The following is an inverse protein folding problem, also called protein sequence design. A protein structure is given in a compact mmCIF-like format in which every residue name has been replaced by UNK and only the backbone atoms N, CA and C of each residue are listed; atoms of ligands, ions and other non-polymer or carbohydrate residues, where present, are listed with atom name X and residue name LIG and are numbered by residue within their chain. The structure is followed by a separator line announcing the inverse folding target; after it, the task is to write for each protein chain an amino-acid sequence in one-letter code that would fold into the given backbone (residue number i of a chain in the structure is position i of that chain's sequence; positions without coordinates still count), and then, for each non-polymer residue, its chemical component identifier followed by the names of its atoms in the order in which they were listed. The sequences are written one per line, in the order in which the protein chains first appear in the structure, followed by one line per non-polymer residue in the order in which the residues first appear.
data_IF_999160992689
#
_entry.id   IF_999160992689
#
_cell.length_a   1.000
_cell.length_b   1.000
_cell.length_c   1.000
_cell.angle_alpha   90.00
_cell.angle_beta   90.00
_cell.angle_gamma   90.00
#
_symmetry.space_group_name_H-M   'P 1'
#
loop_
_entity.id
_entity.type
_entity.pdbx_description
1 polymer ?
#
# COMPACT_ATOMS: atom_id res chain seq x y z
N UNK A 1 7.71 34.18 -5.15
CA UNK A 1 6.23 35.00 -5.38
C UNK A 1 5.88 34.46 -6.91
N UNK A 2 6.70 34.20 -8.05
CA UNK A 2 6.99 32.99 -9.18
C UNK A 2 7.25 32.07 -9.55
N UNK A 3 8.37 31.64 -8.61
CA UNK A 3 9.06 30.54 -8.22
C UNK A 3 7.95 29.41 -7.43
N UNK A 4 7.43 29.98 -6.29
CA UNK A 4 6.52 29.30 -5.81
C UNK A 4 5.40 28.84 -6.38
N UNK A 5 4.64 29.65 -7.25
CA UNK A 5 3.81 29.47 -8.31
C UNK A 5 3.80 28.46 -8.88
N UNK A 6 5.12 28.44 -9.87
CA UNK A 6 6.01 27.41 -10.54
C UNK A 6 6.26 25.46 -10.00
N UNK A 7 6.60 25.73 -8.58
CA UNK A 7 6.62 25.14 -8.08
C UNK A 7 5.55 24.34 -7.27
N UNK A 8 4.48 25.17 -6.72
CA UNK A 8 3.16 24.62 -6.50
C UNK A 8 2.54 23.61 -7.38
N UNK A 9 2.64 24.18 -8.91
CA UNK A 9 2.01 23.76 -9.96
C UNK A 9 2.46 22.85 -10.04
N UNK A 10 3.72 22.44 -10.25
CA UNK A 10 4.67 21.37 -10.46
C UNK A 10 4.31 20.55 -9.54
N UNK A 11 4.36 20.81 -8.52
CA UNK A 11 3.61 19.35 -7.05
C UNK A 11 2.89 19.25 -7.86
N UNK A 12 1.22 19.22 -8.27
CA UNK A 12 -0.01 19.30 -7.90
C UNK A 12 0.39 18.47 -9.21
N UNK A 13 1.30 18.68 -10.78
CA UNK A 13 0.78 17.77 -11.71
C UNK A 13 1.18 16.63 -11.48
N UNK A 14 2.78 16.20 -10.20
CA UNK A 14 3.23 15.15 -10.18
C UNK A 14 2.32 14.52 -9.10
N UNK A 15 1.73 14.55 -8.20
CA UNK A 15 0.96 14.58 -7.17
C UNK A 15 -0.47 13.83 -8.09
N UNK A 16 -0.67 14.55 -9.32
CA UNK A 16 -1.73 13.91 -10.12
C UNK A 16 -1.53 12.68 -10.62
N UNK A 17 -0.06 12.71 -10.97
CA UNK A 17 0.42 11.12 -11.17
C UNK A 17 0.21 10.18 -10.43
N UNK A 18 0.67 10.98 -9.51
CA UNK A 18 0.99 9.58 -8.48
C UNK A 18 -0.16 8.90 -7.73
N UNK A 19 -1.56 9.58 -8.16
CA UNK A 19 -3.05 9.72 -7.91
C UNK A 19 -3.12 9.73 -6.60
N UNK A 20 -2.36 10.68 -5.77
CA UNK A 20 -2.84 11.45 -4.60
C UNK A 20 -4.11 12.62 -4.72
N UNK A 21 -5.29 12.34 -3.36
CA UNK A 21 -6.61 13.10 -3.39
C UNK A 21 -5.80 14.71 -3.25
N UNK A 22 -6.86 15.24 -3.33
CA UNK A 22 -8.00 15.14 -4.01
C UNK A 22 -8.27 14.38 -5.49
N UNK A 23 -7.03 13.99 -6.19
CA UNK A 23 -6.88 13.75 -7.64
C UNK A 23 -6.93 12.43 -7.99
N UNK A 24 -7.37 12.09 -7.19
CA UNK A 24 -7.36 9.88 -7.15
C UNK A 24 -8.13 9.49 -8.09
N UNK A 25 -9.17 10.23 -8.10
CA UNK A 25 -10.30 9.15 -8.75
C UNK A 25 -10.21 8.45 -10.02
N UNK A 26 -8.95 9.03 -10.59
CA UNK A 26 -9.05 7.66 -12.20
C UNK A 26 -7.85 6.76 -11.46
N UNK A 27 -7.41 6.40 -9.81
CA UNK A 27 -6.55 5.35 -9.80
C UNK A 27 -7.38 3.84 -9.42
N UNK A 28 -8.57 4.18 -8.79
CA UNK A 28 -9.50 3.01 -8.33
C UNK A 28 -10.04 2.46 -9.84
N UNK A 29 -10.42 3.47 -10.43
CA UNK A 29 -11.43 2.59 -11.99
C UNK A 29 -10.27 2.25 -12.56
N UNK A 30 -9.38 2.54 -12.98
CA UNK A 30 -8.28 2.16 -13.87
C UNK A 30 -7.59 0.83 -13.28
N UNK A 31 -7.36 1.03 -12.00
CA UNK A 31 -6.86 -0.26 -11.64
C UNK A 31 -7.91 -1.13 -11.74
N UNK A 32 -9.55 -1.18 -11.59
CA UNK A 32 -10.06 -2.35 -11.46
C UNK A 32 -10.24 -2.23 -12.79
N UNK A 33 -10.28 -1.78 -13.89
CA UNK A 33 -10.11 -1.43 -15.49
C UNK A 33 -9.53 -2.96 -15.80
N UNK A 34 -7.96 -3.43 -15.25
CA UNK A 34 -7.12 -3.66 -16.41
C UNK A 34 -6.26 -4.71 -15.46
N UNK A 35 -6.01 -5.79 -15.77
CA UNK A 35 -5.17 -7.38 -15.51
C UNK A 35 -4.21 -7.19 -14.16
N UNK A 36 -3.88 -8.18 -13.30
CA UNK A 36 -3.77 -8.14 -12.01
C UNK A 36 -2.14 -7.90 -12.45
N UNK A 37 -1.25 -8.19 -13.36
CA UNK A 37 0.07 -8.02 -13.75
C UNK A 37 0.36 -6.32 -14.24
N UNK A 38 -0.98 -6.27 -15.00
CA UNK A 38 -0.70 -4.51 -15.53
C UNK A 38 -0.79 -3.62 -14.39
N UNK A 39 -2.06 -4.33 -13.43
CA UNK A 39 -1.96 -3.22 -11.98
C UNK A 39 -0.88 -3.26 -11.20
N UNK A 40 0.00 -4.32 -11.49
CA UNK A 40 1.32 -4.09 -10.76
C UNK A 40 2.30 -3.44 -10.99
N UNK A 41 2.37 -3.20 -12.73
CA UNK A 41 3.10 -2.39 -13.12
C UNK A 41 2.99 -1.12 -13.02
N UNK A 42 1.09 -0.66 -12.76
CA UNK A 42 0.86 0.45 -12.77
C UNK A 42 0.99 0.81 -11.12
N UNK A 43 0.69 0.01 -9.96
CA UNK A 43 1.11 0.51 -8.71
C UNK A 43 2.57 0.67 -8.26
N UNK A 44 3.51 0.05 -8.98
CA UNK A 44 4.84 0.56 -8.88
C UNK A 44 5.35 1.02 -10.09
N UNK A 45 6.08 0.34 -10.61
CA UNK A 45 6.57 1.31 -11.52
C UNK A 45 6.70 2.26 -12.43
N UNK A 46 5.11 2.53 -12.88
CA UNK A 46 4.91 4.29 -13.39
C UNK A 46 4.76 4.49 -11.68
N UNK A 47 5.23 4.80 -10.44
CA UNK A 47 5.02 5.79 -9.66
C UNK A 47 6.50 6.08 -9.37
N UNK A 48 7.24 5.01 -9.52
CA UNK A 48 8.93 5.55 -9.36
C UNK A 48 9.47 7.03 -10.32
N UNK A 49 9.16 7.26 -11.19
CA UNK A 49 9.96 8.54 -12.02
C UNK A 49 9.26 9.61 -11.71
N UNK A 50 8.03 9.99 -11.33
CA UNK A 50 7.22 10.38 -10.69
C UNK A 50 7.70 10.86 -9.00
N UNK A 51 8.20 9.78 -8.40
CA UNK A 51 8.63 9.74 -6.98
C UNK A 51 10.11 10.23 -6.78
N UNK A 52 11.36 9.90 -8.10
CA UNK A 52 12.22 11.01 -7.77
C UNK A 52 12.11 11.91 -8.14
N UNK A 53 11.63 12.38 -9.44
CA UNK A 53 11.63 14.06 -9.54
C UNK A 53 10.74 14.88 -8.21
N UNK A 54 9.66 14.73 -7.23
CA UNK A 54 9.61 15.01 -5.86
C UNK A 54 10.71 15.10 -5.10
N UNK A 55 11.19 14.04 -4.97
CA UNK A 55 12.83 13.68 -4.05
C UNK A 55 13.87 14.77 -4.60
N UNK A 56 13.90 14.53 -5.33
CA UNK A 56 14.91 15.58 -6.31
C UNK A 56 14.57 17.14 -5.91
N UNK A 57 13.44 17.52 -5.53
CA UNK A 57 12.75 19.12 -5.94
C UNK A 57 12.39 18.99 -4.36
N UNK A 58 12.72 18.06 -3.39
CA UNK A 58 12.06 18.07 -2.18
C UNK A 58 11.79 19.34 -0.94
N UNK A 59 13.35 20.50 -1.12
CA UNK A 59 13.64 21.31 -0.96
C UNK A 59 13.27 22.52 -0.82
N UNK A 60 12.75 22.30 -2.05
CA UNK A 60 11.78 23.47 -3.14
C UNK A 60 10.15 23.69 -2.41
N UNK A 61 9.22 22.20 -1.81
CA UNK A 61 8.23 22.30 -1.59
C UNK A 61 7.85 22.97 -0.90
N UNK A 62 6.37 23.30 -1.18
CA UNK A 62 5.33 23.78 -0.10
C UNK A 62 5.11 23.17 1.10
N UNK A 63 5.41 23.79 2.19
CA UNK A 63 5.04 22.17 3.47
C UNK A 63 3.28 22.21 3.76
N UNK A 64 2.71 23.46 3.41
CA UNK A 64 1.54 23.45 3.77
C UNK A 64 0.78 22.59 2.54
N UNK A 65 1.27 22.31 1.77
CA UNK A 65 0.48 21.70 0.44
C UNK A 65 0.88 20.00 0.46
N UNK A 66 2.51 19.59 0.99
CA UNK A 66 2.70 18.61 1.15
C UNK A 66 1.48 18.25 2.34
N UNK A 67 1.82 18.38 3.41
CA UNK A 67 0.74 18.35 4.31
C UNK A 67 -0.90 18.29 4.38
N UNK A 68 -1.53 19.21 3.40
CA UNK A 68 -2.57 18.96 3.18
C UNK A 68 -3.29 17.76 2.00
N UNK A 69 -2.00 17.57 0.98
CA UNK A 69 -2.38 16.52 0.19
C UNK A 69 -1.99 15.01 1.16
N UNK A 70 -1.13 15.17 1.49
CA UNK A 70 -0.72 14.06 2.87
C UNK A 70 -1.85 13.18 3.29
N UNK A 71 -2.28 14.48 4.30
CA UNK A 71 -3.30 13.79 5.38
C UNK A 71 -4.92 13.83 4.58
N UNK A 72 -5.38 14.57 3.30
CA UNK A 72 -6.73 14.22 3.07
C UNK A 72 -5.91 12.59 1.77
N UNK A 73 -5.35 12.50 1.57
CA UNK A 73 -4.78 11.03 1.04
C UNK A 73 -4.93 9.99 2.00
N UNK A 74 -4.46 9.87 3.38
CA UNK A 74 -4.58 9.05 4.25
C UNK A 74 -5.79 8.92 4.74
N UNK A 75 -7.11 10.12 4.35
CA UNK A 75 -8.38 10.00 5.03
C UNK A 75 -8.98 9.25 4.01
N UNK A 76 -8.56 10.06 2.35
CA UNK A 76 -9.06 9.13 1.61
C UNK A 76 -9.25 7.55 1.07
N UNK A 77 -8.12 7.39 1.06
CA UNK A 77 -7.23 6.10 1.45
C UNK A 77 -8.20 5.02 2.33
N UNK A 78 -8.21 5.67 3.49
CA UNK A 78 -8.91 4.69 4.54
C UNK A 78 -10.07 4.63 4.51
N UNK A 79 -10.87 5.28 4.24
CA UNK A 79 -12.20 5.61 4.30
C UNK A 79 -12.71 5.24 2.47
N UNK A 80 -12.44 5.19 1.80
CA UNK A 80 -12.86 4.90 0.36
C UNK A 80 -12.23 3.54 0.32
N UNK A 81 -11.07 2.61 1.22
CA UNK A 81 -11.08 1.18 1.19
C UNK A 81 -12.09 0.23 1.87
N UNK A 82 -12.83 0.96 2.96
CA UNK A 82 -13.73 0.35 3.45
C UNK A 82 -15.09 -0.23 3.13
N UNK A 83 -15.77 0.30 2.12
CA UNK A 83 -16.77 -0.15 1.13
C UNK A 83 -16.52 -1.13 -0.07
N UNK A 84 -15.07 -1.57 -0.02
CA UNK A 84 -15.16 -2.07 -1.39
C UNK A 84 -14.78 -3.63 -1.15
N UNK A 85 -15.34 -4.20 -1.71
CA UNK A 85 -15.78 -5.82 -1.93
C UNK A 85 -14.38 -6.38 -3.54
N UNK A 86 -14.23 -5.22 -4.49
CA UNK A 86 -13.08 -5.97 -5.26
C UNK A 86 -12.00 -5.10 -4.58
N UNK A 87 -10.89 -6.48 -4.77
CA UNK A 87 -9.51 -6.49 -4.18
C UNK A 87 -8.37 -5.23 -5.12
N UNK A 88 -8.24 -5.40 -6.34
CA UNK A 88 -8.04 -4.19 -6.85
C UNK A 88 -8.37 -2.71 -6.70
N UNK A 89 -8.98 -2.44 -6.31
CA UNK A 89 -9.79 -1.48 -5.65
C UNK A 89 -9.38 -1.01 -4.69
N UNK A 90 -9.34 -2.08 -3.80
CA UNK A 90 -8.79 -2.31 -2.23
C UNK A 90 -7.02 -1.88 -2.60
N UNK A 91 -6.59 -2.50 -3.27
CA UNK A 91 -5.29 -1.90 -3.32
C UNK A 91 -4.90 -0.46 -3.94
N UNK A 92 -6.16 -0.29 -4.75
CA UNK A 92 -5.72 1.49 -4.77
C UNK A 92 -5.60 2.31 -4.10
N UNK A 93 -6.84 1.94 -2.98
CA UNK A 93 -6.81 3.05 -1.95
C UNK A 93 -5.47 2.66 -0.80
N UNK A 94 -4.79 1.75 -0.82
CA UNK A 94 -3.88 1.06 0.08
C UNK A 94 -2.70 2.36 -0.65
N UNK A 95 -2.50 2.12 -1.58
CA UNK A 95 -1.56 2.79 -2.46
C UNK A 95 -1.70 4.33 -2.29
N UNK A 96 -2.83 4.80 -2.29
CA UNK A 96 -3.55 6.03 -2.21
C UNK A 96 -2.99 6.64 -0.26
N UNK A 97 -3.12 5.84 0.41
CA UNK A 97 -2.82 5.52 1.78
C UNK A 97 -1.53 5.66 2.36
N UNK A 98 -0.88 5.21 1.47
CA UNK A 98 0.53 4.80 2.00
C UNK A 98 1.30 5.74 1.36
N UNK A 99 0.83 6.46 -0.16
CA UNK A 99 1.85 7.67 -0.94
C UNK A 99 1.64 8.63 0.30
N UNK A 100 0.45 9.15 0.78
CA UNK A 100 0.06 10.29 1.78
C UNK A 100 1.00 9.83 2.45
N UNK A 101 1.61 9.15 3.32
CA UNK A 101 2.68 8.96 4.64
C UNK A 101 3.95 9.05 3.55
N UNK A 102 4.20 8.71 2.56
CA UNK A 102 5.42 9.36 2.15
C UNK A 102 5.33 10.41 1.91
N UNK A 103 4.79 11.24 1.22
CA UNK A 103 4.61 12.71 0.83
C UNK A 103 4.50 13.52 2.20
N UNK A 104 3.80 13.59 3.54
CA UNK A 104 3.94 14.16 3.98
C UNK A 104 5.64 14.54 4.86
N UNK A 105 5.90 13.01 5.15
CA UNK A 105 7.63 13.06 5.15
C UNK A 105 8.86 13.56 4.70
N UNK A 106 7.91 13.63 3.14
CA UNK A 106 9.23 13.95 2.01
C UNK A 106 10.50 15.30 2.54
N UNK A 107 9.44 16.12 2.60
CA UNK A 107 9.79 17.65 3.41
C UNK A 107 10.71 17.47 4.65
N UNK A 108 10.51 16.93 5.43
CA UNK A 108 11.13 16.53 6.98
C UNK A 108 12.22 15.79 6.59
N UNK A 109 12.12 14.71 6.07
CA UNK A 109 13.24 13.54 5.79
C UNK A 109 12.99 12.70 4.40
N UNK A 110 13.69 13.53 3.28
CA UNK A 110 13.13 12.94 2.08
C UNK A 110 13.94 11.26 2.35
N UNK A 111 15.46 11.31 2.84
CA UNK A 111 15.66 9.56 2.80
C UNK A 111 14.55 8.84 3.44
N UNK A 112 13.79 9.05 4.35
CA UNK A 112 12.86 8.26 4.75
C UNK A 112 11.58 8.15 4.08
N UNK A 113 11.19 9.09 3.48
CA UNK A 113 10.24 9.27 2.62
C UNK A 113 10.34 8.25 1.11
N UNK A 114 11.82 7.98 1.10
CA UNK A 114 12.50 6.96 -0.02
C UNK A 114 12.26 5.55 0.46
N UNK A 115 12.70 5.45 1.93
CA UNK A 115 12.79 4.59 2.31
C UNK A 115 11.42 4.17 2.67
N UNK A 116 10.46 4.70 3.25
CA UNK A 116 8.85 3.77 3.02
C UNK A 116 8.68 3.98 1.63
N UNK A 117 8.94 4.57 0.65
CA UNK A 117 8.41 4.54 -0.90
C UNK A 117 8.75 2.90 -1.05
N UNK A 118 10.28 2.66 -0.98
CA UNK A 118 10.60 1.16 -1.26
C UNK A 118 9.70 0.09 -0.94
N UNK A 119 9.88 0.01 0.66
CA UNK A 119 9.12 -1.29 1.52
C UNK A 119 7.56 -0.97 0.66
N UNK A 120 7.30 0.04 0.06
CA UNK A 120 5.85 0.22 -0.21
C UNK A 120 5.93 -0.64 -1.69
N UNK A 121 6.89 -0.33 -2.33
CA UNK A 121 6.81 -0.77 -4.07
C UNK A 121 7.07 -2.44 -3.20
N UNK A 122 8.20 -3.16 -2.55
CA UNK A 122 8.34 -4.69 -2.02
C UNK A 122 6.98 -5.03 -1.82
N UNK A 123 6.23 -4.60 -0.33
CA UNK A 123 4.84 -5.03 -0.41
C UNK A 123 3.76 -5.19 -1.17
N UNK A 124 3.29 -4.27 -2.07
CA UNK A 124 2.83 -4.04 -2.88
C UNK A 124 3.34 -5.68 -4.02
N UNK A 125 4.08 -5.01 -4.54
CA UNK A 125 4.30 -6.21 -5.92
C UNK A 125 4.53 -8.12 -4.56
N UNK A 126 4.82 -7.69 -3.91
CA UNK A 126 4.22 -9.37 -2.91
C UNK A 126 3.00 -9.45 -3.39
N UNK A 127 1.95 -8.55 -2.32
CA UNK A 127 0.91 -8.41 -3.00
C UNK A 127 0.18 -8.93 -4.39
N UNK A 128 0.44 -8.17 -5.23
CA UNK A 128 -0.10 -8.63 -6.76
C UNK A 128 0.58 -9.68 -7.14
N UNK A 129 1.30 -9.81 -6.98
CA UNK A 129 2.23 -11.38 -7.33
C UNK A 129 1.54 -12.44 -6.92
N UNK A 130 1.42 -12.19 -5.46
CA UNK A 130 -0.17 -13.74 -5.26
C UNK A 130 -1.10 -13.56 -5.08
N UNK A 131 -1.75 -12.53 -5.52
CA UNK A 131 -2.84 -12.33 -6.34
C UNK A 131 -2.74 -13.05 -7.62
N UNK A 132 -1.86 -12.86 -8.23
CA UNK A 132 -1.78 -13.33 -9.77
C UNK A 132 -2.07 -14.93 -9.80
N UNK A 133 -1.08 -15.57 -8.68
CA UNK A 133 -0.74 -16.69 -8.60
C UNK A 133 -2.32 -17.29 -8.03
N UNK A 134 -2.83 -16.83 -7.26
CA UNK A 134 -4.16 -17.23 -7.20
C UNK A 134 -5.20 -16.81 -7.66
N UNK A 135 -4.90 -16.13 -8.64
CA UNK A 135 -6.38 -15.49 -10.06
C UNK A 135 -7.08 -15.34 -9.28
N UNK A 136 -7.03 -14.21 -8.17
CA UNK A 136 -7.90 -14.02 -7.20
C UNK A 136 -8.62 -12.32 -7.29
N UNK A 137 -9.40 -11.82 -7.81
CA UNK A 137 -9.83 -10.63 -8.13
C UNK A 137 -11.11 -9.72 -7.03
N UNK A 138 -12.14 -10.93 -6.80
CA UNK A 138 -13.02 -10.44 -5.53
C UNK A 138 -12.88 -11.26 -4.40
N UNK A 139 -13.33 -10.52 -3.38
CA UNK A 139 -13.62 -10.81 -1.60
C UNK A 139 -13.85 -12.55 -1.45
N UNK A 140 -14.75 -12.65 -1.97
CA UNK A 140 -15.61 -14.14 -2.16
C UNK A 140 -14.16 -14.88 -3.00
N UNK A 141 -13.70 -14.95 -3.73
CA UNK A 141 -12.66 -15.53 -4.27
C UNK A 141 -11.02 -15.93 -3.82
N UNK A 142 -11.02 -14.75 -2.64
CA UNK A 142 -9.83 -15.21 -1.69
C UNK A 142 -10.62 -15.59 -1.00
N UNK A 143 -11.72 -16.15 -0.22
CA UNK A 143 -12.18 -16.59 0.90
C UNK A 143 -11.64 -18.28 0.10
N UNK A 144 -12.05 -18.64 -0.72
CA UNK A 144 -12.01 -20.05 -1.43
C UNK A 144 -10.70 -20.58 -1.23
N UNK A 145 -9.74 -19.55 -1.48
CA UNK A 145 -8.20 -19.80 -1.62
C UNK A 145 -7.46 -20.49 -0.49
N UNK A 146 -8.12 -20.42 0.53
CA UNK A 146 -7.46 -21.28 2.19
C UNK A 146 -7.32 -22.80 1.57
N UNK A 147 -8.75 -23.45 1.24
CA UNK A 147 -8.87 -24.76 0.49
C UNK A 147 -7.87 -25.16 -0.53
N UNK A 148 -7.72 -23.99 -1.03
CA UNK A 148 -6.78 -24.59 -2.76
C UNK A 148 -5.41 -24.55 -2.54
N UNK A 149 -4.93 -23.68 -1.83
CA UNK A 149 -3.83 -23.08 -1.20
C UNK A 149 -3.00 -22.62 -0.23
N UNK A 150 -3.31 -23.28 1.18
CA UNK A 150 -3.19 -22.47 2.62
C UNK A 150 -1.77 -21.82 2.37
N UNK A 151 -0.67 -22.62 2.13
CA UNK A 151 0.51 -21.75 2.33
C UNK A 151 0.58 -20.41 1.57
N UNK A 152 0.67 -20.33 0.70
CA UNK A 152 -0.13 -18.76 -0.06
C UNK A 152 -0.74 -17.86 0.18
N UNK A 153 -2.38 -18.75 1.40
CA UNK A 153 -3.39 -17.56 1.88
C UNK A 153 -2.73 -17.14 2.80
N UNK A 154 -1.73 -18.05 3.83
CA UNK A 154 -1.17 -16.97 5.00
C UNK A 154 -0.17 -16.43 4.78
N UNK A 155 0.69 -16.36 3.42
CA UNK A 155 1.43 -15.48 3.52
C UNK A 155 0.77 -14.01 2.96
N UNK A 156 0.27 -14.09 2.58
CA UNK A 156 -0.86 -13.12 1.74
C UNK A 156 -1.85 -12.19 3.28
N UNK A 157 -2.22 -13.12 3.81
CA UNK A 157 -2.55 -12.54 4.83
C UNK A 157 -1.33 -12.00 5.73
N UNK A 158 -0.58 -12.18 6.28
CA UNK A 158 0.61 -11.77 6.64
C UNK A 158 1.13 -10.30 5.16
N UNK A 159 1.07 -10.72 4.34
CA UNK A 159 1.24 -9.41 3.76
C UNK A 159 0.24 -8.10 3.55
N UNK A 160 -0.71 -8.62 4.08
CA UNK A 160 -2.05 -7.44 4.29
C UNK A 160 -1.86 -7.14 5.52
N UNK A 161 -1.33 -7.89 6.59
CA UNK A 161 -1.21 -6.99 8.17
C UNK A 161 -0.05 -6.60 7.98
N UNK A 162 1.06 -6.24 7.09
CA UNK A 162 2.25 -5.78 7.15
C UNK A 162 2.19 -4.61 5.78
N UNK A 163 1.45 -4.14 5.17
CA UNK A 163 0.47 -3.29 4.87
C UNK A 163 -0.35 -2.15 5.88
N UNK A 164 -0.63 -3.02 6.39
CA UNK A 164 -1.64 -2.42 7.72
C UNK A 164 -0.53 -1.97 8.68
N UNK A 165 0.81 -2.00 9.07
CA UNK A 165 1.94 -1.46 9.51
C UNK A 165 1.51 -2.16 11.11
N UNK A 166 1.30 -3.37 11.43
CA UNK A 166 1.24 -3.81 12.54
C UNK A 166 2.73 -4.84 13.10
N UNK A 167 2.80 -4.28 14.42
CA UNK A 167 4.05 -4.81 14.83
C UNK A 167 3.56 -6.39 15.07
N UNK A 168 4.86 -7.19 14.79
CA UNK A 168 5.54 -7.44 14.27
C UNK A 168 6.52 -7.35 13.26
N UNK A 169 5.90 -6.81 11.94
CA UNK A 169 5.64 -6.73 10.15
C UNK A 169 7.04 -5.27 10.07
N UNK A 170 7.22 -6.28 8.76
CA UNK A 170 8.32 -4.66 8.23
C UNK A 170 7.58 -3.49 8.04
N UNK A 171 6.03 -3.34 7.74
CA UNK A 171 5.62 -2.15 7.20
C UNK A 171 5.17 -1.22 8.44
N UNK A 172 5.24 -1.47 9.63
CA UNK A 172 5.23 -0.79 10.58
C UNK A 172 6.67 -0.68 11.35
N UNK A 173 7.57 -0.73 10.75
CA UNK A 173 8.95 0.49 10.71
C UNK A 173 9.22 1.82 9.99
N UNK A 174 8.64 2.06 8.76
CA UNK A 174 8.38 2.93 8.49
C UNK A 174 7.45 3.96 9.35
N UNK A 175 5.99 3.49 9.10
CA UNK A 175 5.13 4.33 10.19
C UNK A 175 5.78 4.88 11.21
N UNK A 176 6.21 3.85 11.86
CA UNK A 176 6.67 4.52 13.34
C UNK A 176 8.64 5.58 13.32
N UNK A 177 9.02 5.31 12.32
CA UNK A 177 10.31 6.23 11.85
C UNK A 177 9.62 7.58 11.87
N UNK A 178 8.74 7.50 10.21
CA UNK A 178 7.61 8.83 10.33
C UNK A 178 7.58 9.45 11.40
N UNK A 179 6.22 9.13 12.67
CA UNK A 179 6.03 9.25 13.47
C UNK A 179 7.18 10.11 14.57
N UNK A 180 8.12 9.12 14.80
CA UNK A 180 9.73 10.03 15.35
C UNK A 180 10.11 10.60 15.09
N UNK A 181 10.14 11.24 13.73
CA UNK A 181 10.40 11.75 13.12
C UNK A 181 9.68 13.17 13.15
N UNK A 182 8.49 13.00 13.37
CA UNK A 182 7.60 14.15 13.35
C UNK A 182 7.38 14.97 14.82
N UNK A 183 7.54 13.96 15.76
CA UNK A 183 7.86 14.66 16.88
C UNK A 183 9.02 15.36 17.27
N UNK A 184 9.77 14.78 16.48
CA UNK A 184 11.40 15.50 16.61
C UNK A 184 11.38 16.76 16.28
N UNK A 185 10.29 17.46 14.87
CA UNK A 185 10.31 18.51 14.36
C UNK A 185 9.05 19.08 15.36
N UNK A 186 8.54 18.82 16.44
CA UNK A 186 7.85 19.52 17.17
C UNK A 186 6.16 19.61 16.27
N UNK A 187 5.85 18.66 15.74
CA UNK A 187 5.07 18.41 14.73
C UNK A 187 3.68 17.25 15.52
N UNK A 188 3.64 17.57 16.79
CA UNK A 188 2.87 16.37 17.93
C UNK A 188 1.66 16.14 17.29
N UNK A 189 0.65 17.20 16.73
CA UNK A 189 -0.68 16.93 16.50
C UNK A 189 -0.61 16.77 15.05
N UNK A 190 -0.18 17.15 14.31
CA UNK A 190 0.17 16.03 12.44
C UNK A 190 0.14 14.91 13.05
N UNK A 191 1.38 14.39 13.82
CA UNK A 191 1.66 13.24 14.09
C UNK A 191 0.52 12.57 14.84
N UNK A 192 -0.41 12.82 15.60
CA UNK A 192 -1.48 11.86 16.32
C UNK A 192 -2.44 11.72 15.05
N UNK A 193 -2.48 12.96 14.28
CA UNK A 193 -4.03 12.82 13.50
C UNK A 193 -3.29 12.01 12.30
N UNK A 194 -2.45 12.08 11.85
CA UNK A 194 -1.97 11.01 10.94
C UNK A 194 -2.49 8.97 11.28
N UNK A 195 -1.71 9.35 12.98
CA UNK A 195 -1.77 7.69 13.33
C UNK A 195 -3.40 7.63 13.57
N UNK A 196 -4.14 8.26 14.33
CA UNK A 196 -5.72 7.66 14.11
C UNK A 196 -6.19 7.95 12.50
N UNK A 197 -6.00 8.56 11.86
CA UNK A 197 -6.09 8.11 10.41
C UNK A 197 -6.18 7.10 9.80
N UNK A 198 -5.13 6.50 10.02
CA UNK A 198 -4.13 5.18 9.36
C UNK A 198 -4.95 4.06 10.18
N UNK A 199 -5.87 4.32 11.33
CA UNK A 199 -6.88 3.22 11.79
C UNK A 199 -7.58 2.83 11.02
N UNK A 200 -8.17 3.77 10.07
CA UNK A 200 -9.31 3.45 9.31
C UNK A 200 -8.79 2.37 8.17
N UNK A 201 -7.82 2.52 7.50
CA UNK A 201 -7.01 1.68 7.04
C UNK A 201 -6.73 0.20 6.99
N UNK A 202 -6.32 0.37 8.52
CA UNK A 202 -6.11 -0.85 9.56
C UNK A 202 -7.60 -1.88 9.62
N UNK A 203 -8.87 -1.04 9.30
CA UNK A 203 -10.18 -2.01 9.64
C UNK A 203 -10.23 -2.42 8.15
N UNK A 204 -10.05 -2.34 6.94
CA UNK A 204 -9.98 -2.84 5.86
C UNK A 204 -9.38 -4.25 5.93
N UNK A 205 -8.13 -3.77 6.06
CA UNK A 205 -7.28 -5.52 6.13
C UNK A 205 -7.22 -6.00 6.83
N UNK A 206 -8.06 -5.66 8.16
CA UNK A 206 -8.33 -6.71 9.37
C UNK A 206 -9.65 -7.51 8.68
N UNK A 207 -10.50 -7.07 7.62
CA UNK A 207 -12.08 -7.63 7.80
C UNK A 207 -11.62 -8.51 6.07
N UNK A 208 -10.27 -8.01 5.37
CA UNK A 208 -9.88 -9.09 4.48
C UNK A 208 -8.83 -10.57 4.84
N UNK A 209 -8.14 -10.06 5.84
CA UNK A 209 -7.64 -11.26 6.77
C UNK A 209 -8.92 -12.15 7.49
N UNK A 210 -9.69 -11.70 8.12
CA UNK A 210 -11.28 -12.43 8.73
C UNK A 210 -11.60 -13.24 7.40
N UNK A 211 -11.76 -12.34 6.26
CA UNK A 211 -12.39 -13.50 5.20
C UNK A 211 -11.65 -14.48 5.04
N UNK A 212 -10.24 -14.20 4.68
CA UNK A 212 -9.13 -15.58 4.09
C UNK A 212 -9.01 -16.73 4.94
N UNK A 213 -8.89 -16.05 6.37
CA UNK A 213 -8.40 -17.25 7.24
C UNK A 213 -9.29 -17.73 8.03
N UNK A 214 -9.59 -16.59 9.04
CA UNK A 214 -10.68 -16.83 10.34
C UNK A 214 -12.23 -17.31 9.84
N UNK A 215 -12.55 -17.24 8.81
CA UNK A 215 -14.19 -18.10 8.38
C UNK A 215 -14.17 -18.81 7.60
N UNK A 216 -13.86 -20.16 7.24
CA UNK A 216 -13.91 -21.00 6.18
C UNK A 216 -15.22 -20.86 5.08
N UNK A 217 -15.14 -20.38 4.21
CA UNK A 217 -16.15 -19.87 3.37
C UNK A 217 -16.86 -21.49 2.63
N UNK A 218 -17.57 -21.43 2.24
CA UNK A 218 -17.95 -23.03 1.41
C UNK A 218 -17.56 -23.23 0.27
N UNK A 219 -16.58 -24.24 -0.04
CA UNK A 219 -16.14 -24.37 -1.15
C UNK A 219 -17.28 -25.44 -2.19
N UNK A 220 -16.93 -25.08 -3.28
CA UNK A 220 -17.76 -25.40 -4.19
C UNK A 220 -17.04 -26.95 -4.56
N UNK A 221 -18.07 -27.77 -5.13
CA UNK A 221 -17.73 -28.90 -5.65
C UNK A 221 -16.73 -29.18 -6.77
N UNK A 222 -16.45 -28.56 -8.02
CA UNK A 222 -15.42 -28.29 -8.56
C UNK A 222 -13.92 -28.39 -7.75
N UNK A 223 -13.60 -27.73 -6.47
CA UNK A 223 -12.36 -27.92 -5.81
C UNK A 223 -11.46 -29.04 -5.87
N UNK A 224 -12.73 -30.07 -5.92
CA UNK A 224 -11.52 -31.34 -5.66
C UNK A 224 -10.70 -32.15 -6.65
N UNK A 225 -11.48 -30.88 -7.88
CA UNK A 225 -10.21 -31.21 -9.37
C UNK A 225 -9.06 -30.75 -9.05
N UNK A 226 -9.19 -29.34 -8.30
CA UNK A 226 -7.87 -28.67 -8.14
C UNK A 226 -6.63 -29.11 -7.36
N UNK A 227 -7.15 -30.20 -5.96
CA UNK A 227 -6.58 -31.09 -5.01
C UNK A 227 -5.88 -32.22 -6.10
N UNK A 228 -5.83 -32.46 -7.23
CA UNK A 228 -5.29 -33.69 -7.98
C UNK A 228 -3.83 -33.09 -8.37
N UNK A 229 -3.82 -31.46 -8.50
CA UNK A 229 -3.18 -31.05 -9.48
C UNK A 229 -2.03 -30.25 -8.74
N UNK A 230 -0.92 -30.38 -9.16
CA UNK A 230 0.64 -30.45 -8.03
C UNK A 230 0.19 -28.64 -8.29
N UNK A 231 0.89 -27.89 -7.43
CA UNK A 231 1.11 -26.73 -7.27
C UNK A 231 2.79 -26.28 -8.61
N UNK A 232 2.49 -25.50 -9.09
CA UNK A 232 3.94 -25.22 -10.05
C UNK A 232 4.09 -24.47 -8.95
N UNK A 233 5.98 -24.26 -8.53
CA UNK A 233 6.58 -23.49 -8.06
C UNK A 233 7.09 -22.00 -8.21
N UNK A 234 6.71 -20.86 -7.53
CA UNK A 234 6.87 -19.60 -8.11
C UNK A 234 8.08 -19.23 -7.06
N UNK A 235 9.29 -19.10 -7.33
CA UNK A 235 10.17 -18.86 -6.69
C UNK A 235 10.23 -17.48 -6.66
N UNK A 236 10.40 -16.21 -7.31
CA UNK A 236 9.95 -14.94 -7.68
C UNK A 236 8.83 -14.55 -5.98
N UNK A 237 7.51 -15.17 -6.31
CA UNK A 237 6.73 -14.63 -5.23
C UNK A 237 6.92 -15.00 -4.05
N UNK A 238 7.54 -16.00 -3.49
CA UNK A 238 8.18 -16.66 -2.60
C UNK A 238 9.21 -15.72 -2.10
N UNK A 239 11.00 -15.00 -2.95
CA UNK A 239 11.25 -13.87 -2.52
C UNK A 239 10.37 -12.64 -1.86
N UNK A 240 9.91 -12.28 -2.80
CA UNK A 240 9.10 -11.03 -2.79
C UNK A 240 8.61 -10.90 -1.73
N UNK A 241 8.06 -12.36 -1.16
CA UNK A 241 6.73 -12.32 0.05
C UNK A 241 7.59 -12.67 1.31
N UNK A 242 9.28 -12.93 1.69
CA UNK A 242 9.87 -13.07 2.36
C UNK A 242 10.70 -11.56 2.38
N UNK A 243 10.90 -11.12 1.61
CA UNK A 243 11.57 -9.57 1.67
C UNK A 243 9.84 -8.88 2.54
N UNK A 244 8.94 -8.79 2.09
CA UNK A 244 7.68 -8.11 2.75
C UNK A 244 7.85 -8.58 3.78
N UNK A 245 7.85 -9.57 4.63
CA UNK A 245 7.72 -9.60 5.84
C UNK A 245 9.06 -9.81 7.47
N UNK A 246 10.09 -10.32 6.60
CA UNK A 246 11.28 -10.19 7.35
C UNK A 246 12.18 -8.79 7.38
N UNK A 247 12.29 -7.42 6.90
CA UNK A 247 12.90 -6.48 7.03
C UNK A 247 12.73 -5.76 8.11
N UNK A 248 12.10 -6.35 9.18
CA UNK A 248 12.31 -5.37 10.07
C UNK A 248 13.25 -5.68 11.16
N UNK A 249 13.95 -6.44 11.66
CA UNK A 249 15.39 -6.51 12.74
C UNK A 249 16.33 -5.69 11.60
N UNK A 250 15.97 -5.65 10.21
CA UNK A 250 17.17 -4.97 9.24
C UNK A 250 17.39 -3.12 9.93
N UNK A 251 16.61 -3.10 10.12
CA UNK A 251 16.22 -1.27 10.87
C UNK A 251 17.06 -1.28 11.78
N UNK A 252 18.49 -0.18 11.51
CA UNK A 252 19.42 0.66 11.84
C UNK A 252 18.54 1.05 13.65
N UNK A 253 18.82 0.54 14.28
CA UNK A 253 18.36 1.40 15.48
C UNK A 253 18.81 2.57 15.97
#
# INVERSE_FOLDING_TARGET
SLSDLSMTAFSIAIMMKLGLAPLHFWMPEVLQGISLPTGLILSTWQKIAPMTLLLQTSHLLNLNLTIALGLTSILIGGWGGIGQTQIRKIMAFSSIGHLGWVIIVMKFSPLLSLFNFILYIIMTAAMFMSLSVMSTTKMSQISTSWSKTPTLSATTMLIMLSLAGLPPLTGFAPKLLIILELVKQDTILLASTIMLTSLLALFFYLRLTYIITLTLSPNTPSSLLIWRTTPKAHALTAVMNMLALILLPLTPN
#
